data_IF_098683081428
#
_entry.id   IF_098683081428
#
_cell.length_a   1.000
_cell.length_b   1.000
_cell.length_c   1.000
_cell.angle_alpha   90.00
_cell.angle_beta   90.00
_cell.angle_gamma   90.00
#
_symmetry.space_group_name_H-M   'P 1'
#
loop_
_entity.id
_entity.type
_entity.pdbx_description
1 polymer ?
#
# COMPACT_ATOMS: atom_id res chain seq x y z
N UNK A 1 -17.90 -16.20 -17.31
CA UNK A 1 -17.26 -15.00 -16.81
C UNK A 1 -18.33 -14.31 -16.63
N UNK A 2 -17.97 -14.74 -14.46
CA UNK A 2 -19.43 -14.43 -13.66
C UNK A 2 -18.52 -12.81 -12.50
N UNK A 3 -19.22 -12.55 -12.43
CA UNK A 3 -18.90 -11.32 -11.04
C UNK A 3 -19.15 -11.99 -10.00
N UNK A 4 -18.84 -12.21 -8.71
CA UNK A 4 -19.61 -12.16 -7.44
C UNK A 4 -18.48 -11.41 -6.68
N UNK A 5 -19.41 -10.60 -5.79
CA UNK A 5 -19.04 -10.15 -4.43
C UNK A 5 -18.03 -11.30 -3.45
N UNK A 6 -18.86 -12.31 -3.17
CA UNK A 6 -18.92 -13.43 -2.54
C UNK A 6 -17.04 -13.88 -2.14
N UNK A 7 -16.23 -13.70 -4.00
CA UNK A 7 -15.40 -13.70 -3.93
C UNK A 7 -14.39 -12.71 -3.21
N UNK A 8 -14.78 -11.83 -2.47
CA UNK A 8 -13.93 -11.15 -1.87
C UNK A 8 -13.46 -11.80 -0.07
N UNK A 9 -14.38 -12.90 -0.10
CA UNK A 9 -13.89 -13.87 1.04
C UNK A 9 -14.81 -15.09 0.78
N UNK A 10 -13.88 -15.99 -0.12
CA UNK A 10 -14.56 -17.18 -0.41
C UNK A 10 -14.24 -18.19 0.55
N UNK A 11 -14.74 -19.24 0.13
CA UNK A 11 -15.35 -20.48 0.98
C UNK A 11 -13.99 -21.25 1.21
N UNK A 12 -13.32 -21.44 -0.36
CA UNK A 12 -12.49 -21.87 -0.23
C UNK A 12 -10.83 -20.79 -0.41
N UNK A 13 -10.20 -21.00 0.59
CA UNK A 13 -9.24 -20.37 0.64
C UNK A 13 -7.80 -20.30 0.25
N UNK A 14 -7.89 -22.09 -0.27
CA UNK A 14 -6.62 -22.68 -0.72
C UNK A 14 -6.74 -22.44 -2.39
N UNK A 15 -7.46 -21.99 -2.68
CA UNK A 15 -6.96 -21.77 -4.51
C UNK A 15 -8.18 -20.13 -5.11
N UNK A 16 -7.34 -19.49 -5.84
CA UNK A 16 -7.90 -18.23 -6.68
C UNK A 16 -8.09 -18.79 -7.73
N UNK A 17 -9.30 -19.10 -8.21
CA UNK A 17 -9.97 -19.20 -9.41
C UNK A 17 -10.02 -18.00 -10.63
N UNK A 18 -9.73 -16.68 -9.95
CA UNK A 18 -9.52 -15.82 -11.42
C UNK A 18 -8.20 -15.29 -12.07
N UNK A 19 -8.16 -14.75 -12.81
CA UNK A 19 -7.51 -14.29 -13.78
C UNK A 19 -5.66 -14.45 -12.92
N UNK A 20 -4.60 -15.77 -13.62
CA UNK A 20 -4.07 -14.90 -12.59
C UNK A 20 -2.58 -14.21 -13.03
N UNK A 21 -2.57 -13.41 -14.19
CA UNK A 21 -2.32 -12.25 -14.05
C UNK A 21 -2.51 -11.13 -12.87
N UNK A 22 -3.54 -11.16 -12.10
CA UNK A 22 -3.74 -10.30 -11.15
C UNK A 22 -2.92 -10.51 -10.30
N UNK A 23 -2.56 -11.94 -9.95
CA UNK A 23 -1.72 -12.29 -8.62
C UNK A 23 -0.54 -11.76 -8.96
N UNK A 24 0.26 -11.88 -10.22
CA UNK A 24 1.56 -11.43 -10.69
C UNK A 24 1.60 -10.15 -10.57
N UNK A 25 0.53 -9.28 -10.79
CA UNK A 25 0.87 -7.78 -10.38
C UNK A 25 0.82 -7.28 -9.08
N UNK A 26 0.17 -8.14 -8.49
CA UNK A 26 -0.26 -7.77 -6.98
C UNK A 26 1.22 -8.76 -6.34
N UNK A 27 2.07 -9.43 -6.87
CA UNK A 27 3.08 -9.80 -6.15
C UNK A 27 4.29 -8.59 -6.52
N UNK A 28 4.01 -7.75 -7.98
CA UNK A 28 4.95 -6.83 -7.58
C UNK A 28 4.90 -5.54 -6.96
N UNK A 29 3.42 -5.21 -6.52
CA UNK A 29 2.80 -4.23 -5.74
C UNK A 29 3.05 -4.35 -4.32
N UNK A 30 3.37 -5.86 -4.02
CA UNK A 30 3.55 -5.98 -2.55
C UNK A 30 5.38 -5.64 -2.17
N UNK A 31 5.98 -6.12 -3.46
CA UNK A 31 7.37 -6.21 -3.16
C UNK A 31 7.58 -4.60 -3.25
N UNK A 32 6.88 -3.87 -4.54
CA UNK A 32 7.36 -2.33 -4.34
C UNK A 32 6.63 -1.94 -2.70
N UNK A 33 5.77 -2.22 -1.89
CA UNK A 33 5.50 -2.09 -0.65
C UNK A 33 6.52 -2.65 0.11
N UNK A 34 6.83 -3.50 0.29
CA UNK A 34 8.53 -3.70 1.34
C UNK A 34 9.24 -2.56 0.95
N UNK A 35 9.93 -2.13 -0.54
CA UNK A 35 11.00 -1.68 -0.57
C UNK A 35 10.87 -0.30 -0.17
N UNK A 36 9.44 0.43 0.12
CA UNK A 36 9.62 1.40 0.59
C UNK A 36 9.24 1.86 1.81
N UNK A 37 9.13 0.76 1.95
CA UNK A 37 8.73 0.42 3.94
C UNK A 37 10.07 0.59 4.46
N UNK A 38 10.91 -0.44 4.15
CA UNK A 38 12.59 -0.56 4.14
C UNK A 38 13.00 0.70 3.97
N UNK A 39 12.96 1.69 2.62
CA UNK A 39 13.46 3.02 3.23
C UNK A 39 13.23 3.61 3.91
N UNK A 40 11.72 3.55 4.57
CA UNK A 40 11.12 4.71 5.42
C UNK A 40 11.71 3.67 7.33
N UNK A 41 12.04 3.29 7.16
CA UNK A 41 12.73 2.09 8.05
C UNK A 41 13.99 2.43 8.75
N UNK A 42 15.35 2.34 7.53
CA UNK A 42 16.81 2.34 7.77
C UNK A 42 16.87 3.65 7.13
N UNK A 43 16.49 4.60 6.30
CA UNK A 43 16.92 5.27 5.80
C UNK A 43 17.02 6.99 6.94
N UNK A 44 18.56 7.24 6.97
CA UNK A 44 18.27 8.19 8.07
C UNK A 44 17.49 9.32 8.79
N UNK A 45 16.83 9.19 7.26
CA UNK A 45 15.81 10.79 7.52
C UNK A 45 14.01 10.14 7.48
N UNK A 46 14.13 8.45 7.42
CA UNK A 46 13.12 7.65 7.01
C UNK A 46 12.44 8.72 5.84
N UNK A 47 13.03 8.91 5.01
CA UNK A 47 12.78 9.63 3.55
C UNK A 47 11.68 10.84 3.93
N UNK A 48 11.98 11.66 4.75
CA UNK A 48 11.07 12.83 5.29
C UNK A 48 11.07 14.08 4.27
N UNK A 49 12.76 13.99 4.27
CA UNK A 49 13.82 14.79 3.78
C UNK A 49 13.75 14.90 2.44
N UNK A 50 14.49 13.72 1.85
CA UNK A 50 15.18 13.45 1.06
C UNK A 50 14.34 13.11 0.02
N UNK A 51 13.32 12.40 0.42
CA UNK A 51 12.26 11.69 -0.86
C UNK A 51 11.16 12.89 -0.55
N UNK A 52 9.96 13.10 0.36
CA UNK A 52 9.11 13.77 0.54
C UNK A 52 9.15 15.07 0.65
N UNK A 53 11.00 15.60 0.97
CA UNK A 53 10.76 17.22 0.65
C UNK A 53 10.74 17.81 1.99
N UNK A 54 10.70 17.15 3.04
CA UNK A 54 9.72 17.81 4.28
C UNK A 54 10.81 18.82 4.79
N UNK A 55 10.87 19.85 5.23
CA UNK A 55 11.85 20.95 5.54
C UNK A 55 12.17 20.13 7.29
N UNK A 56 12.82 19.54 7.71
CA UNK A 56 13.31 19.30 9.04
C UNK A 56 14.42 20.33 9.80
N UNK A 57 14.86 20.94 9.55
CA UNK A 57 15.75 21.71 9.82
C UNK A 57 14.74 22.59 10.94
N UNK A 58 13.42 22.89 10.98
CA UNK A 58 12.62 23.35 12.42
C UNK A 58 12.70 22.98 13.46
N UNK A 59 12.30 23.61 14.40
CA UNK A 59 11.85 23.05 15.91
C UNK A 59 11.04 21.57 15.39
N UNK A 60 11.15 20.65 16.37
CA UNK A 60 10.67 19.27 15.91
C UNK A 60 11.02 18.48 14.99
N UNK A 61 12.10 18.52 13.76
CA UNK A 61 12.24 18.44 12.77
C UNK A 61 12.47 16.63 12.98
N UNK A 62 13.38 16.35 14.08
CA UNK A 62 13.41 15.05 14.66
C UNK A 62 12.42 14.13 14.70
N UNK A 63 11.18 15.23 15.46
CA UNK A 63 9.96 14.44 15.78
C UNK A 63 9.23 13.78 14.39
N UNK A 64 9.24 15.15 13.37
CA UNK A 64 9.36 14.44 11.93
C UNK A 64 9.70 13.33 11.36
N UNK A 65 10.85 13.21 11.84
CA UNK A 65 11.95 11.91 11.20
C UNK A 65 11.29 10.74 11.94
N UNK A 66 11.29 10.62 12.86
CA UNK A 66 10.51 9.50 13.80
C UNK A 66 9.46 9.14 13.71
N UNK A 67 8.31 9.76 12.83
CA UNK A 67 7.00 9.59 12.68
C UNK A 67 6.80 8.80 11.39
N UNK A 68 7.99 9.38 10.47
CA UNK A 68 8.16 8.40 8.88
C UNK A 68 8.93 6.84 9.04
N UNK A 69 9.73 7.50 10.09
CA UNK A 69 10.22 5.53 10.75
C UNK A 69 9.27 4.81 11.31
N UNK A 70 8.26 5.14 12.33
CA UNK A 70 7.30 4.40 12.88
C UNK A 70 6.15 4.26 11.90
N UNK A 71 6.11 5.31 10.45
CA UNK A 71 5.25 4.81 9.72
C UNK A 71 5.36 3.67 8.82
N UNK A 72 7.26 3.75 8.17
CA UNK A 72 7.77 2.63 7.57
C UNK A 72 7.40 1.23 8.57
N UNK A 73 7.37 1.46 9.91
CA UNK A 73 7.37 0.14 10.77
C UNK A 73 5.48 -0.61 10.66
N UNK A 74 4.99 0.12 10.98
CA UNK A 74 3.94 -0.10 10.64
C UNK A 74 3.42 -0.62 9.18
N UNK A 75 3.84 -0.28 8.02
CA UNK A 75 3.82 -0.32 6.70
C UNK A 75 4.23 -1.71 6.48
N UNK A 76 5.49 -1.99 6.75
CA UNK A 76 6.36 -3.39 6.93
C UNK A 76 5.79 -4.10 7.34
N UNK A 77 5.01 -3.82 8.72
CA UNK A 77 4.10 -5.08 9.35
C UNK A 77 3.32 -5.36 8.43
N UNK A 78 2.39 -4.57 7.95
CA UNK A 78 1.47 -4.90 7.63
C UNK A 78 1.17 -5.49 6.17
N UNK A 79 2.46 -5.54 5.16
CA UNK A 79 2.83 -5.85 4.33
C UNK A 79 3.57 -6.90 4.55
N UNK A 80 3.91 -7.44 5.31
CA UNK A 80 4.82 -8.66 6.15
C UNK A 80 3.44 -9.93 6.28
N UNK A 81 2.32 -9.26 6.57
CA UNK A 81 1.28 -10.11 7.06
C UNK A 81 0.24 -10.28 5.65
N UNK A 82 0.49 -9.62 4.62
CA UNK A 82 -0.42 -9.38 3.42
C UNK A 82 0.36 -10.02 2.76
N UNK A 83 1.42 -10.63 2.57
CA UNK A 83 2.50 -11.34 1.84
C UNK A 83 2.39 -12.81 2.30
N UNK A 84 2.45 -13.17 3.90
CA UNK A 84 1.81 -14.35 4.50
C UNK A 84 0.37 -14.50 3.99
N UNK A 85 -0.61 -13.65 3.95
CA UNK A 85 -1.89 -13.92 3.60
C UNK A 85 -1.56 -14.39 1.99
N UNK A 86 -1.18 -13.36 1.22
CA UNK A 86 -1.18 -13.79 -0.16
C UNK A 86 -0.45 -15.07 -0.97
N UNK A 87 0.53 -15.25 -0.12
CA UNK A 87 1.08 -17.38 -0.18
C UNK A 87 0.45 -18.15 0.71
N UNK A 88 -0.19 -17.76 1.69
CA UNK A 88 -0.57 -18.92 2.01
C UNK A 88 -2.22 -19.29 2.38
N UNK A 89 -2.81 -18.29 1.77
CA UNK A 89 -4.18 -17.96 1.42
C UNK A 89 -4.27 -18.04 -0.13
N UNK A 90 -3.95 -18.21 -1.06
CA UNK A 90 -4.46 -17.76 -2.30
C UNK A 90 -6.16 -16.90 -2.72
N UNK A 91 -7.22 -17.82 -2.69
CA UNK A 91 -8.36 -17.28 -2.28
C UNK A 91 -8.38 -16.01 -1.50
N UNK A 92 -7.47 -15.73 -1.16
CA UNK A 92 -7.97 -14.23 -0.24
C UNK A 92 -6.85 -13.39 -1.06
N UNK A 93 -6.59 -13.76 -2.36
CA UNK A 93 -6.45 -12.59 -3.06
C UNK A 93 -6.97 -11.57 -3.29
N UNK A 94 -8.28 -11.44 -3.56
CA UNK A 94 -9.21 -10.25 -3.49
C UNK A 94 -8.75 -9.52 -2.38
N UNK A 95 -9.03 -9.71 -0.85
CA UNK A 95 -9.26 -8.84 0.20
C UNK A 95 -7.67 -8.20 0.15
N UNK A 96 -6.23 -9.39 -0.17
CA UNK A 96 -5.20 -7.80 -0.16
C UNK A 96 -5.32 -7.20 -1.12
N UNK A 97 -6.11 -7.36 -2.56
CA UNK A 97 -6.11 -6.50 -2.94
C UNK A 97 -6.91 -5.05 -2.49
N UNK A 98 -8.06 -5.11 -2.05
CA UNK A 98 -8.44 -4.15 -1.24
C UNK A 98 -8.06 -3.87 -0.34
N UNK A 99 -7.01 -4.34 0.56
CA UNK A 99 -6.73 -3.50 1.61
C UNK A 99 -5.23 -3.06 0.86
N UNK A 100 -4.84 -2.73 0.39
CA UNK A 100 -3.90 -2.18 -0.93
C UNK A 100 -4.93 -1.05 -1.24
N UNK A 101 -6.00 -0.65 -1.81
CA UNK A 101 -6.71 -0.28 -2.04
C UNK A 101 -7.47 1.13 -1.46
N UNK A 102 -7.21 0.76 -0.08
CA UNK A 102 -7.53 1.60 0.82
C UNK A 102 -6.32 2.08 1.56
N UNK A 103 -5.25 1.60 1.33
CA UNK A 103 -4.04 2.80 1.62
C UNK A 103 -4.13 4.18 0.78
N UNK A 104 -4.26 4.37 -0.45
CA UNK A 104 -4.41 5.57 -0.85
C UNK A 104 -5.75 6.46 -0.51
N UNK A 105 -6.85 5.27 -0.18
CA UNK A 105 -7.94 6.44 -0.35
C UNK A 105 -8.19 7.37 1.67
N UNK A 106 -7.66 6.16 2.34
CA UNK A 106 -7.28 6.41 4.07
C UNK A 106 -6.23 8.00 3.86
N UNK A 107 -5.06 7.60 3.07
CA UNK A 107 -4.17 8.69 3.00
C UNK A 107 -4.66 10.07 1.87
N UNK A 108 -5.40 10.15 1.50
CA UNK A 108 -6.31 10.77 0.96
C UNK A 108 -7.18 11.61 1.80
N UNK A 109 -7.93 10.92 2.33
CA UNK A 109 -8.45 11.35 3.74
C UNK A 109 -7.89 12.26 4.82
N UNK A 110 -6.99 11.57 5.19
CA UNK A 110 -6.02 12.05 5.97
C UNK A 110 -5.35 13.55 6.13
N UNK A 111 -4.94 13.63 4.51
CA UNK A 111 -4.51 14.75 3.93
C UNK A 111 -5.60 16.05 3.71
N UNK A 112 -6.81 15.47 3.98
CA UNK A 112 -7.88 16.61 3.89
C UNK A 112 -7.96 17.29 5.18
N UNK A 113 -7.63 17.00 6.39
CA UNK A 113 -7.72 16.82 7.76
C UNK A 113 -6.23 18.21 7.92
N UNK A 114 -4.69 17.43 7.09
CA UNK A 114 -3.31 18.22 7.18
C UNK A 114 -3.25 17.96 6.08
N UNK A 115 -2.70 18.64 5.51
CA UNK A 115 -1.70 18.20 4.44
C UNK A 115 -0.01 18.61 4.64
N UNK A 116 0.38 17.82 3.98
CA UNK A 116 2.04 17.62 4.41
C UNK A 116 3.02 18.48 3.79
N UNK A 117 3.31 19.71 4.09
CA UNK A 117 4.29 20.71 3.64
C UNK A 117 5.58 19.92 3.07
N UNK A 118 5.83 20.19 1.76
CA UNK A 118 6.69 19.92 1.39
C UNK A 118 7.23 20.87 0.24
N UNK A 119 8.89 20.72 -0.06
CA UNK A 119 9.61 21.36 -1.38
C UNK A 119 9.09 21.47 -2.28
N UNK A 120 8.49 19.90 -2.86
CA UNK A 120 8.45 18.76 -4.28
C UNK A 120 7.22 18.30 -3.80
N UNK A 121 6.52 17.69 -4.64
CA UNK A 121 5.35 16.44 -4.81
C UNK A 121 6.10 15.20 -4.37
N UNK A 122 5.63 14.57 -3.11
CA UNK A 122 6.09 13.39 -2.75
C UNK A 122 5.90 12.46 -3.46
N UNK A 123 6.66 11.30 -4.11
CA UNK A 123 6.18 10.38 -4.93
C UNK A 123 5.13 9.54 -4.45
N UNK A 124 4.52 9.21 -2.55
CA UNK A 124 3.33 9.06 -2.43
C UNK A 124 2.13 10.37 -2.83
N UNK A 125 2.53 11.19 -3.06
CA UNK A 125 1.16 11.97 -3.27
C UNK A 125 1.18 11.68 -5.12
N UNK A 126 2.09 11.88 -5.69
CA UNK A 126 1.86 11.82 -7.36
C UNK A 126 1.15 10.49 -7.69
N UNK A 127 1.65 9.45 -7.38
CA UNK A 127 1.53 8.21 -7.51
C UNK A 127 -0.43 8.03 -6.83
N UNK A 128 -0.21 8.53 -5.65
CA UNK A 128 -1.97 8.12 -4.75
C UNK A 128 -2.85 7.65 -5.82
N UNK A 129 -3.44 8.30 -6.06
CA UNK A 129 -4.48 7.71 -7.77
C UNK A 129 -4.37 7.32 -8.76
N UNK A 130 -3.14 7.22 -9.31
CA UNK A 130 -2.20 6.01 -10.09
C UNK A 130 -2.65 4.73 -9.77
N UNK A 131 -2.02 4.43 -8.55
CA UNK A 131 -1.91 2.99 -7.74
C UNK A 131 -3.37 3.22 -7.51
N UNK A 132 -4.28 4.17 -6.62
CA UNK A 132 -5.64 3.63 -6.55
C UNK A 132 -6.10 2.78 -7.58
N UNK A 133 -6.69 3.43 -8.90
CA UNK A 133 -7.42 2.97 -10.20
C UNK A 133 -6.61 1.82 -10.46
N UNK A 134 -5.31 1.83 -10.73
CA UNK A 134 -4.94 0.62 -10.61
C UNK A 134 -5.09 -0.92 -9.94
N UNK A 135 -5.15 -0.53 -8.78
CA UNK A 135 -5.72 -1.33 -7.24
C UNK A 135 -7.34 -2.05 -7.47
N UNK A 136 -7.70 -0.47 -7.79
CA UNK A 136 -9.65 -1.43 -7.92
C UNK A 136 -9.84 -1.66 -9.41
N UNK A 137 -9.09 -1.10 -10.38
CA UNK A 137 -9.14 -1.79 -11.24
C UNK A 137 -8.84 -3.84 -11.19
N UNK A 138 -7.68 -3.75 -10.34
CA UNK A 138 -7.57 -5.46 -10.34
C UNK A 138 -8.38 -6.14 -9.05
N UNK A 139 -9.09 -5.33 -8.16
CA UNK A 139 -9.93 -6.00 -7.18
C UNK A 139 -11.46 -6.12 -8.15
N UNK A 140 -11.36 -4.90 -8.78
CA UNK A 140 -12.64 -5.69 -10.07
C UNK A 140 -12.45 -7.02 -10.43
N UNK A 141 -11.53 -7.40 -11.42
CA UNK A 141 -11.07 -7.89 -11.97
C UNK A 141 -11.29 -9.29 -10.76
N UNK A 142 -10.61 -8.89 -9.39
CA UNK A 142 -10.27 -10.65 -8.82
C UNK A 142 -11.41 -11.24 -8.47
N UNK A 143 -12.74 -10.49 -8.95
CA UNK A 143 -13.96 -10.69 -8.24
C UNK A 143 -14.75 -12.27 -9.58
N UNK A 144 -14.23 -11.96 -10.85
CA UNK A 144 -14.57 -12.80 -11.88
C UNK A 144 -13.59 -14.06 -11.37
N UNK A 145 -14.66 -15.09 -11.88
CA UNK A 145 -14.60 -16.57 -12.05
C UNK A 145 -14.89 -16.72 -14.18
#
# INVERSE_FOLDING_TARGET
MNFDIANLLPDDLSVYSGFGFVRIVIAIFLALVVVRSCIHVFAQDGGAQRIAGVDTSVAGGDNVIAMFHQWGAVQLTLVGLLIVVYVRYPGLTPLVILTLALDPVTRAMASRVKKLTSTKTPPGARLNWPAFFVLFALLVLSLFE
#
